data_IF_090835006111
#
_entry.id   IF_090835006111
#
_cell.length_a   1.000
_cell.length_b   1.000
_cell.length_c   1.000
_cell.angle_alpha   90.00
_cell.angle_beta   90.00
_cell.angle_gamma   90.00
#
_symmetry.space_group_name_H-M   'P 1'
#
loop_
_entity.id
_entity.type
_entity.pdbx_description
1 polymer ?
#
# COMPACT_ATOMS: atom_id res chain seq x y z
N UNK A 1 6.62 0.28 39.28
CA UNK A 1 5.57 0.76 39.73
C UNK A 1 4.68 -0.01 39.63
N UNK A 2 4.25 -1.08 40.29
CA UNK A 2 3.16 -2.42 40.42
C UNK A 2 1.72 -1.71 40.40
N UNK A 3 0.91 -2.08 39.11
CA UNK A 3 -0.11 -2.24 39.38
C UNK A 3 -0.97 -3.48 39.66
N UNK A 4 -1.34 -3.86 41.38
CA UNK A 4 -2.41 -4.81 41.62
C UNK A 4 -3.27 -4.50 42.00
N UNK A 5 -4.50 -4.74 42.41
CA UNK A 5 -5.44 -4.51 43.12
C UNK A 5 -5.66 -3.79 44.48
N UNK A 6 -6.13 -4.03 45.17
CA UNK A 6 -6.24 -3.73 46.68
C UNK A 6 -6.48 -4.80 47.69
N UNK A 7 -5.64 -5.36 48.60
CA UNK A 7 -6.23 -6.54 49.45
C UNK A 7 -7.69 -6.18 49.87
N UNK A 8 -8.38 -7.56 49.40
CA UNK A 8 -9.82 -7.12 49.88
C UNK A 8 -10.89 -6.60 48.64
N UNK A 9 -10.45 -6.41 47.48
CA UNK A 9 -11.17 -5.23 46.45
C UNK A 9 -11.84 -7.09 45.03
N UNK A 10 -12.84 -7.02 44.87
CA UNK A 10 -13.10 -8.06 44.49
C UNK A 10 -12.75 -7.52 42.62
N UNK A 11 -11.71 -8.44 42.29
CA UNK A 11 -11.40 -8.40 40.93
C UNK A 11 -12.39 -8.76 39.63
N UNK A 12 -13.54 -8.71 40.22
CA UNK A 12 -14.63 -9.89 39.10
C UNK A 12 -15.32 -8.70 38.09
N UNK A 13 -14.90 -8.60 36.98
CA UNK A 13 -15.65 -7.60 36.10
C UNK A 13 -16.80 -7.70 35.81
N UNK A 14 -17.04 -9.70 35.32
CA UNK A 14 -18.53 -9.59 35.13
C UNK A 14 -18.33 -11.56 35.31
N UNK A 15 -19.41 -12.14 35.49
CA UNK A 15 -19.58 -13.86 35.72
C UNK A 15 -21.21 -13.55 34.70
N UNK A 16 -20.38 -14.46 33.56
CA UNK A 16 -21.55 -14.94 32.41
C UNK A 16 -21.92 -16.10 32.79
N UNK A 17 -23.13 -16.84 32.90
CA UNK A 17 -23.49 -18.04 33.08
C UNK A 17 -24.22 -18.83 32.01
N UNK A 18 -23.43 -19.64 31.48
CA UNK A 18 -23.69 -20.97 30.48
C UNK A 18 -24.89 -21.77 31.28
N UNK A 19 -25.45 -21.93 30.03
CA UNK A 19 -26.83 -22.75 30.50
C UNK A 19 -26.05 -24.17 30.35
N UNK A 20 -25.96 -24.66 31.41
CA UNK A 20 -25.70 -26.59 30.86
C UNK A 20 -26.54 -27.02 30.45
N UNK A 21 -25.89 -28.68 29.31
CA UNK A 21 -26.51 -29.10 28.80
C UNK A 21 -27.52 -30.38 29.59
N UNK A 22 -28.57 -29.78 30.09
CA UNK A 22 -29.34 -30.34 30.53
C UNK A 22 -30.58 -31.06 29.94
N UNK A 23 -30.53 -31.52 28.86
CA UNK A 23 -31.53 -32.18 28.41
C UNK A 23 -32.94 -32.08 28.95
N UNK A 24 -34.01 -31.88 28.89
CA UNK A 24 -35.23 -32.02 28.73
C UNK A 24 -36.24 -30.97 28.71
N UNK A 25 -36.35 -30.27 27.44
CA UNK A 25 -37.56 -29.20 26.96
C UNK A 25 -38.60 -29.93 26.25
N UNK A 26 -40.01 -29.34 26.29
CA UNK A 26 -41.19 -30.22 26.04
C UNK A 26 -41.54 -29.63 24.05
N UNK A 27 -41.95 -30.33 23.74
CA UNK A 27 -42.53 -30.10 22.53
C UNK A 27 -42.83 -28.50 21.75
N UNK A 28 -43.01 -27.99 20.93
CA UNK A 28 -43.07 -26.94 20.49
C UNK A 28 -42.82 -26.99 18.72
N UNK A 29 -43.54 -26.60 17.59
CA UNK A 29 -43.39 -26.73 16.25
C UNK A 29 -42.72 -25.82 16.04
N UNK A 30 -41.91 -25.95 14.96
CA UNK A 30 -41.07 -25.19 13.78
C UNK A 30 -41.35 -25.75 12.39
N UNK A 31 -41.88 -25.08 11.34
CA UNK A 31 -42.35 -25.86 10.21
C UNK A 31 -40.62 -26.06 9.05
N UNK A 32 -41.17 -27.38 8.50
CA UNK A 32 -40.25 -27.85 7.53
C UNK A 32 -40.01 -27.21 6.12
N UNK A 33 -39.53 -26.71 5.34
CA UNK A 33 -39.53 -26.41 3.98
C UNK A 33 -38.82 -27.88 3.32
N UNK A 34 -39.78 -28.46 2.80
CA UNK A 34 -39.34 -29.69 1.50
C UNK A 34 -38.05 -29.53 0.34
N UNK A 35 -37.69 -30.50 0.45
CA UNK A 35 -36.67 -30.91 -0.78
C UNK A 35 -36.70 -31.95 -1.28
N UNK A 36 -37.05 -32.21 -2.46
CA UNK A 36 -37.09 -34.09 -2.85
C UNK A 36 -36.04 -34.45 -3.15
N UNK A 37 -35.75 -35.57 -2.59
CA UNK A 37 -34.33 -36.30 -2.43
C UNK A 37 -33.36 -36.88 -4.07
N UNK A 38 -32.21 -37.49 -3.69
CA UNK A 38 -31.73 -39.10 -4.28
C UNK A 38 -30.80 -39.44 -3.37
N UNK A 39 -30.44 -40.10 -3.38
CA UNK A 39 -29.98 -41.19 -2.46
C UNK A 39 -28.34 -41.17 -2.49
N UNK A 40 -27.66 -41.54 -0.82
CA UNK A 40 -26.32 -41.24 -0.37
C UNK A 40 -25.15 -42.56 -1.06
N UNK A 41 -24.06 -42.67 -1.47
CA UNK A 41 -23.08 -43.15 -1.61
C UNK A 41 -21.98 -42.89 -0.44
N UNK A 42 -22.37 -43.97 0.18
CA UNK A 42 -20.76 -43.10 1.16
C UNK A 42 -19.44 -43.89 0.61
N UNK A 43 -18.84 -42.76 1.25
CA UNK A 43 -17.54 -42.67 1.26
C UNK A 43 -16.88 -41.96 2.94
N UNK A 44 -16.01 -43.28 3.24
CA UNK A 44 -15.48 -43.61 4.66
C UNK A 44 -14.79 -42.11 5.37
N UNK A 45 -14.57 -41.56 6.23
CA UNK A 45 -13.93 -40.70 6.88
C UNK A 45 -12.36 -40.31 6.89
N UNK A 46 -11.54 -39.06 6.09
CA UNK A 46 -10.61 -39.06 6.12
C UNK A 46 -10.25 -38.06 6.56
N UNK A 47 -9.25 -38.42 7.99
CA UNK A 47 -8.45 -37.12 8.45
C UNK A 47 -8.52 -35.78 8.35
N UNK A 48 -9.05 -35.19 9.87
CA UNK A 48 -8.52 -33.70 9.97
C UNK A 48 -7.12 -33.83 9.94
N UNK A 49 -6.28 -32.97 9.06
CA UNK A 49 -5.15 -32.53 9.30
C UNK A 49 -5.53 -31.02 10.03
N UNK A 50 -3.83 -30.83 10.62
CA UNK A 50 -3.99 -29.34 11.75
C UNK A 50 -3.63 -28.02 10.37
N UNK A 51 -4.16 -27.73 9.69
CA UNK A 51 -4.15 -26.53 8.83
C UNK A 51 -4.72 -25.16 8.60
N UNK A 52 -4.54 -24.62 9.92
CA UNK A 52 -5.61 -22.95 9.96
C UNK A 52 -5.13 -22.48 8.76
N UNK A 53 -6.17 -22.96 7.62
CA UNK A 53 -5.83 -21.99 6.62
C UNK A 53 -6.38 -20.92 6.72
N UNK A 54 -5.14 -19.73 6.15
CA UNK A 54 -5.30 -18.76 5.73
C UNK A 54 -6.03 -18.15 4.77
N UNK A 55 -7.45 -17.67 4.57
CA UNK A 55 -8.13 -17.47 3.70
C UNK A 55 -7.70 -16.91 2.84
N UNK A 56 -7.59 -17.70 1.75
CA UNK A 56 -6.55 -17.20 0.44
C UNK A 56 -7.37 -16.49 -0.36
N UNK A 57 -7.90 -14.91 0.06
CA UNK A 57 -9.33 -14.46 -1.25
C UNK A 57 -8.03 -14.61 -2.55
N UNK A 58 -8.24 -15.29 -3.00
CA UNK A 58 -7.79 -15.20 -4.72
C UNK A 58 -8.98 -14.03 -5.45
N UNK A 59 -8.35 -13.46 -6.05
CA UNK A 59 -9.06 -11.93 -6.92
C UNK A 59 -9.77 -13.46 -7.98
N UNK A 60 -11.46 -12.61 -8.21
CA UNK A 60 -12.28 -13.58 -8.94
C UNK A 60 -11.89 -13.76 -10.09
N UNK A 61 -12.02 -14.48 -10.50
CA UNK A 61 -11.28 -15.15 -11.98
C UNK A 61 -11.94 -14.67 -12.79
N UNK A 62 -11.11 -13.53 -13.73
CA UNK A 62 -11.61 -12.76 -14.72
C UNK A 62 -11.80 -11.61 -14.68
N UNK A 63 -11.23 -10.49 -13.50
CA UNK A 63 -11.23 -9.36 -13.58
C UNK A 63 -9.77 -9.08 -14.95
N UNK A 64 -10.52 -8.55 -16.03
CA UNK A 64 -10.00 -7.89 -17.34
C UNK A 64 -8.70 -6.38 -16.16
N UNK A 65 -7.36 -6.62 -16.17
CA UNK A 65 -6.90 -5.48 -16.50
C UNK A 65 -7.13 -4.37 -16.44
N UNK A 66 -7.24 -3.41 -15.33
CA UNK A 66 -7.84 -2.31 -15.70
C UNK A 66 -7.14 -1.64 -16.98
N UNK A 67 -8.00 -0.82 -17.74
CA UNK A 67 -7.33 -0.46 -18.53
C UNK A 67 -6.25 0.99 -17.81
N UNK A 68 -4.84 0.75 -18.24
CA UNK A 68 -4.01 1.77 -17.48
C UNK A 68 -4.37 3.37 -17.85
N UNK A 69 -4.30 4.27 -16.87
CA UNK A 69 -4.77 5.37 -16.54
C UNK A 69 -3.60 6.17 -18.08
N UNK A 70 -4.43 7.34 -18.35
CA UNK A 70 -3.32 8.21 -19.31
C UNK A 70 -2.03 8.57 -18.53
N UNK A 71 -0.69 8.42 -19.22
CA UNK A 71 0.60 8.81 -18.02
C UNK A 71 1.76 9.23 -19.24
N UNK A 72 0.90 10.18 -19.83
CA UNK A 72 1.68 11.23 -21.14
C UNK A 72 2.63 11.78 -20.49
N UNK A 73 3.71 11.77 -20.59
CA UNK A 73 5.17 12.65 -20.09
C UNK A 73 5.38 14.22 -20.75
N UNK A 74 6.13 14.57 -20.47
CA UNK A 74 6.34 16.19 -20.71
C UNK A 74 7.30 15.95 -21.70
N UNK A 75 7.03 16.48 -23.17
CA UNK A 75 7.83 16.34 -24.32
C UNK A 75 8.61 17.27 -24.21
N UNK A 76 8.61 19.04 -23.48
CA UNK A 76 9.55 20.42 -23.54
C UNK A 76 10.10 20.46 -23.05
N UNK A 77 10.57 19.40 -22.31
CA UNK A 77 11.70 19.25 -21.05
C UNK A 77 12.67 18.06 -21.75
N UNK A 78 13.75 18.25 -22.04
CA UNK A 78 14.59 16.95 -22.59
C UNK A 78 15.17 16.15 -21.61
N UNK A 79 14.97 16.68 -20.42
CA UNK A 79 15.32 15.65 -19.30
C UNK A 79 13.87 14.85 -18.28
N UNK A 80 12.95 14.55 -19.36
CA UNK A 80 11.62 14.14 -18.61
C UNK A 80 11.68 13.03 -19.18
N UNK A 81 11.44 12.32 -18.28
CA UNK A 81 10.95 11.15 -18.19
C UNK A 81 8.77 10.42 -17.72
N UNK A 82 8.96 9.45 -18.08
CA UNK A 82 7.36 8.94 -17.40
C UNK A 82 7.42 7.76 -17.07
N UNK A 83 6.81 7.19 -15.99
CA UNK A 83 6.71 5.65 -15.56
C UNK A 83 5.56 5.38 -15.04
N UNK A 84 4.76 4.73 -15.38
CA UNK A 84 4.12 3.80 -14.31
C UNK A 84 4.51 3.30 -13.07
N UNK A 85 3.66 2.97 -11.93
CA UNK A 85 4.23 2.74 -10.78
C UNK A 85 2.81 2.23 -10.15
N UNK A 86 3.16 1.02 -9.36
CA UNK A 86 2.07 0.02 -8.66
C UNK A 86 2.94 -0.95 -7.51
N UNK A 87 1.98 -1.31 -7.16
CA UNK A 87 2.67 -2.42 -5.93
C UNK A 87 1.48 -3.15 -4.82
N UNK A 88 2.16 -3.48 -3.32
CA UNK A 88 1.48 -3.43 -2.55
C UNK A 88 1.72 -3.02 -1.10
N UNK A 89 0.79 -2.57 -0.28
CA UNK A 89 1.15 -2.02 1.07
C UNK A 89 0.32 -2.64 2.03
N UNK A 90 0.82 -2.88 3.17
CA UNK A 90 0.14 -3.08 4.61
C UNK A 90 -0.64 -2.69 5.13
N UNK A 91 -1.27 -2.61 5.69
CA UNK A 91 -1.73 -1.97 7.46
C UNK A 91 -1.29 -2.78 8.73
N UNK A 92 -0.21 -2.85 8.89
CA UNK A 92 0.74 -3.80 10.05
C UNK A 92 -0.59 -4.48 11.31
N UNK A 93 -1.10 -3.34 11.76
CA UNK A 93 -2.50 -3.08 12.88
C UNK A 93 -3.71 -4.51 12.42
N UNK A 94 -4.00 -4.35 11.31
CA UNK A 94 -5.05 -4.98 10.39
C UNK A 94 -4.70 -6.08 10.18
N UNK A 95 -3.30 -6.73 9.82
CA UNK A 95 -3.17 -7.98 9.30
C UNK A 95 -3.69 -8.11 7.71
N UNK A 96 -3.37 -6.67 7.09
CA UNK A 96 -4.09 -6.68 5.60
C UNK A 96 -3.17 -6.07 5.09
N UNK A 97 -3.73 -6.73 3.40
CA UNK A 97 -2.57 -5.94 2.58
C UNK A 97 -3.60 -5.47 1.37
N UNK A 98 -3.18 -4.18 0.63
CA UNK A 98 -4.08 -3.61 -0.55
C UNK A 98 -3.42 -3.08 -1.72
N UNK A 99 -3.63 -3.25 -2.76
CA UNK A 99 -3.47 -2.62 -4.21
C UNK A 99 -2.92 -1.89 -4.02
N UNK A 100 -1.52 -0.66 -4.33
CA UNK A 100 -0.88 0.36 -4.50
C UNK A 100 -1.78 0.74 -6.11
N UNK A 101 -2.41 1.54 -6.63
CA UNK A 101 -3.33 1.49 -7.71
C UNK A 101 -2.13 1.98 -8.81
N UNK A 102 -1.88 1.56 -9.92
CA UNK A 102 -1.68 1.69 -10.88
C UNK A 102 -1.49 2.96 -11.57
N UNK A 103 -0.11 3.95 -11.48
CA UNK A 103 -0.14 5.28 -11.11
C UNK A 103 0.84 5.86 -11.88
N UNK A 104 0.45 6.95 -12.27
CA UNK A 104 1.52 7.78 -13.48
C UNK A 104 2.84 8.28 -12.21
N UNK A 105 3.77 8.35 -12.99
CA UNK A 105 4.92 9.49 -12.02
C UNK A 105 5.92 10.08 -13.23
N UNK A 106 5.79 11.39 -13.16
CA UNK A 106 6.11 12.24 -14.06
C UNK A 106 7.86 12.15 -13.47
N UNK A 107 9.00 12.29 -14.00
CA UNK A 107 10.28 12.64 -13.86
C UNK A 107 11.26 13.22 -14.53
N UNK A 108 11.75 13.86 -13.75
CA UNK A 108 13.19 14.82 -14.41
C UNK A 108 14.38 14.44 -14.03
N UNK A 109 15.01 13.75 -15.08
CA UNK A 109 16.54 13.71 -14.53
C UNK A 109 17.09 14.63 -14.86
N UNK A 110 17.64 15.33 -13.58
CA UNK A 110 18.58 16.12 -13.40
C UNK A 110 19.50 16.45 -13.46
N UNK A 111 20.52 15.00 -12.68
CA UNK A 111 22.14 15.28 -13.16
C UNK A 111 22.48 13.99 -12.49
N UNK A 112 23.59 13.84 -13.73
CA UNK A 112 24.21 12.59 -13.74
C UNK A 112 25.86 12.84 -13.53
N UNK A 113 26.34 12.31 -12.44
CA UNK A 113 27.97 12.66 -12.21
C UNK A 113 28.48 11.26 -12.28
N UNK A 114 29.74 11.03 -13.01
CA UNK A 114 30.42 9.97 -12.81
C UNK A 114 32.01 10.52 -11.89
N UNK A 115 31.66 9.69 -10.88
CA UNK A 115 33.15 9.79 -9.76
C UNK A 115 33.60 8.56 -9.76
N UNK A 116 35.48 8.50 -9.31
CA UNK A 116 35.92 7.59 -8.99
C UNK A 116 35.61 7.65 -6.94
N UNK A 117 35.74 6.60 -6.62
CA UNK A 117 35.69 6.35 -5.38
C UNK A 117 36.50 5.14 -5.40
N UNK A 118 36.56 4.62 -3.53
CA UNK A 118 37.69 3.58 -3.22
C UNK A 118 37.31 2.57 -3.68
N UNK A 119 36.02 2.16 -4.00
CA UNK A 119 35.46 0.73 -4.42
C UNK A 119 35.34 0.53 -6.21
N UNK A 120 35.12 2.12 -6.93
CA UNK A 120 35.57 2.17 -8.07
C UNK A 120 34.77 3.27 -8.89
N UNK A 121 34.38 3.46 -10.15
CA UNK A 121 33.46 3.89 -10.50
C UNK A 121 32.43 4.11 -10.41
N UNK A 122 31.76 5.33 -9.84
CA UNK A 122 30.52 5.37 -9.72
C UNK A 122 29.54 6.55 -10.26
N UNK A 123 28.44 5.96 -10.67
CA UNK A 123 27.65 6.89 -11.11
C UNK A 123 26.49 7.41 -9.92
N UNK A 124 26.85 8.85 -9.91
CA UNK A 124 26.03 9.50 -8.80
C UNK A 124 24.62 10.53 -9.74
N UNK A 125 23.10 9.61 -9.37
CA UNK A 125 22.11 10.32 -10.21
C UNK A 125 21.00 11.09 -9.47
N UNK A 126 20.67 12.26 -9.71
CA UNK A 126 19.97 12.77 -8.85
C UNK A 126 18.77 12.63 -9.90
N UNK A 127 17.81 13.29 -9.45
CA UNK A 127 15.90 13.15 -9.84
C UNK A 127 15.36 13.58 -9.11
N UNK A 128 14.42 13.88 -10.02
CA UNK A 128 12.99 14.30 -9.21
C UNK A 128 11.91 14.35 -9.89
N UNK A 129 10.79 13.85 -9.28
CA UNK A 129 9.16 12.71 -9.42
C UNK A 129 7.91 13.96 -9.15
N UNK A 130 6.83 13.87 -9.44
CA UNK A 130 5.89 14.01 -9.62
C UNK A 130 4.46 13.03 -9.33
N UNK A 131 3.84 12.76 -8.64
CA UNK A 131 2.84 11.75 -8.75
C UNK A 131 1.65 12.84 -9.78
N UNK A 132 0.67 12.27 -11.17
CA UNK A 132 0.11 12.88 -11.73
C UNK A 132 -1.04 11.83 -11.81
N UNK A 133 -2.25 12.33 -11.34
CA UNK A 133 -3.11 12.02 -11.30
C UNK A 133 -4.79 12.99 -11.88
N UNK A 134 -4.78 12.94 -13.76
CA UNK A 134 -5.84 14.08 -13.58
C UNK A 134 -5.03 15.83 -13.69
N UNK A 135 -3.99 15.33 -13.69
CA UNK A 135 -3.42 16.93 -13.15
C UNK A 135 -3.29 17.51 -11.84
N UNK A 136 -3.03 16.61 -11.37
CA UNK A 136 -3.15 16.51 -9.92
C UNK A 136 -1.97 15.75 -8.96
N UNK A 137 -1.47 16.14 -8.03
CA UNK A 137 -0.26 15.63 -7.64
C UNK A 137 -0.54 14.82 -6.53
N UNK A 138 -1.15 13.46 -6.95
CA UNK A 138 -2.51 12.23 -6.04
C UNK A 138 -2.25 11.16 -6.90
N UNK A 139 -1.92 10.30 -5.90
CA UNK A 139 -2.16 8.58 -6.89
C UNK A 139 -4.10 8.65 -6.98
N UNK A 140 -4.04 7.77 -7.83
CA UNK A 140 -5.86 7.12 -8.23
C UNK A 140 -6.30 6.57 -6.71
N UNK A 141 -7.47 7.25 -6.66
CA UNK A 141 -7.78 7.11 -5.28
C UNK A 141 -7.79 5.13 -5.18
N UNK A 142 -7.96 4.64 -4.21
CA UNK A 142 -7.74 3.00 -3.96
C UNK A 142 -8.71 2.64 -2.99
N UNK A 143 -10.14 1.87 -3.47
CA UNK A 143 -10.70 1.34 -2.33
C UNK A 143 -9.92 -0.40 -1.72
N UNK A 144 -9.75 -0.22 0.21
CA UNK A 144 -9.62 -0.91 0.56
C UNK A 144 -10.28 -1.76 1.58
N UNK A 145 -10.55 -3.10 1.52
CA UNK A 145 -11.37 -3.52 3.11
C UNK A 145 -10.61 -4.16 4.18
N UNK A 146 -10.58 -4.12 5.24
CA UNK A 146 -9.89 -4.88 5.62
C UNK A 146 -10.66 -4.84 7.40
N UNK A 147 -10.54 -5.69 8.37
CA UNK A 147 -10.88 -5.97 9.44
C UNK A 147 -10.52 -5.57 10.40
N UNK A 148 -11.54 -4.50 10.64
CA UNK A 148 -11.26 -3.32 11.78
C UNK A 148 -11.60 -4.08 13.10
N UNK A 149 -10.20 -3.95 13.86
CA UNK A 149 -10.26 -4.89 15.39
C UNK A 149 -10.19 -6.42 14.98
N UNK A 150 -10.02 -7.03 13.97
CA UNK A 150 -10.27 -8.44 13.31
C UNK A 150 -11.34 -9.16 13.19
N UNK A 151 -12.50 -8.32 13.57
CA UNK A 151 -14.04 -8.46 13.07
C UNK A 151 -14.70 -8.03 12.70
N UNK A 152 -14.61 -6.13 12.28
CA UNK A 152 -15.62 -5.29 11.75
C UNK A 152 -15.01 -5.28 10.30
N UNK A 153 -15.30 -6.11 9.32
CA UNK A 153 -15.36 -5.34 8.01
C UNK A 153 -15.80 -3.94 7.56
N UNK A 154 -14.58 -3.05 7.32
CA UNK A 154 -14.39 -1.81 7.42
C UNK A 154 -14.30 -1.45 6.23
N UNK A 155 -14.62 -0.46 5.11
CA UNK A 155 -14.24 -0.30 3.45
C UNK A 155 -14.09 1.05 4.07
N UNK A 156 -12.79 1.52 3.06
CA UNK A 156 -12.42 2.77 2.67
C UNK A 156 -11.95 3.07 1.54
N UNK A 157 -12.13 4.39 0.78
CA UNK A 157 -11.28 4.78 -0.38
C UNK A 157 -10.17 5.47 0.40
N UNK A 158 -8.72 5.25 -0.33
CA UNK A 158 -7.63 6.12 0.25
C UNK A 158 -7.14 7.00 -1.07
N UNK A 159 -6.69 8.15 -0.69
CA UNK A 159 -6.60 8.63 -1.65
C UNK A 159 -5.09 9.22 -0.88
N UNK A 160 -3.53 9.26 -1.57
CA UNK A 160 -2.41 9.84 -1.51
C UNK A 160 -2.11 10.90 -1.72
N UNK A 161 -1.93 12.13 -1.32
CA UNK A 161 -1.54 13.47 -1.96
C UNK A 161 -0.06 13.59 -2.02
N UNK A 162 0.59 13.86 -2.77
CA UNK A 162 2.07 14.79 -2.61
C UNK A 162 2.04 15.57 -2.15
N UNK A 163 2.48 15.96 -1.31
CA UNK A 163 2.75 17.14 -0.47
C UNK A 163 3.79 18.50 -1.24
N UNK A 164 5.12 18.04 -1.84
CA UNK A 164 6.29 18.31 -2.00
C UNK A 164 6.97 17.68 -3.11
N UNK A 165 7.97 17.90 -3.88
CA UNK A 165 8.74 17.56 -4.76
C UNK A 165 9.42 16.30 -4.52
N UNK A 166 9.16 15.08 -5.08
CA UNK A 166 10.28 13.00 -4.97
C UNK A 166 11.00 13.82 -5.33
N UNK A 167 12.35 13.41 -4.65
CA UNK A 167 13.71 13.05 -4.60
C UNK A 167 14.28 12.34 -4.71
N UNK A 168 15.10 11.64 -5.96
CA UNK A 168 15.92 10.37 -6.37
C UNK A 168 17.05 10.31 -6.26
N UNK A 169 18.27 9.70 -5.48
CA UNK A 169 19.20 9.71 -5.37
C UNK A 169 19.88 8.47 -5.38
N UNK A 170 20.34 8.21 -6.35
CA UNK A 170 21.52 6.93 -6.35
C UNK A 170 22.89 6.94 -6.38
N UNK A 171 23.39 5.70 -5.90
CA UNK A 171 24.85 5.84 -6.04
C UNK A 171 24.94 4.25 -6.48
N UNK A 172 25.49 3.92 -8.10
CA UNK A 172 25.49 3.02 -8.58
C UNK A 172 26.76 2.96 -9.45
N UNK A 173 27.68 1.82 -8.49
CA UNK A 173 28.87 1.24 -8.99
C UNK A 173 28.84 0.63 -10.25
N UNK A 174 29.56 1.20 -11.29
CA UNK A 174 29.50 1.08 -12.82
C UNK A 174 30.03 -0.20 -12.94
N UNK A 175 31.16 -0.98 -12.52
CA UNK A 175 32.14 -2.16 -12.78
C UNK A 175 31.44 -3.00 -12.36
N UNK A 176 30.15 -3.30 -10.95
CA UNK A 176 29.91 -4.51 -10.08
C UNK A 176 28.47 -4.13 -11.20
N UNK A 177 27.64 -3.35 -11.60
CA UNK A 177 26.05 -3.29 -11.66
C UNK A 177 25.69 -3.53 -10.11
N UNK A 178 26.11 -2.61 -9.22
CA UNK A 178 25.47 -2.82 -7.67
C UNK A 178 25.56 -1.33 -7.34
N UNK A 179 24.39 -1.14 -6.63
CA UNK A 179 24.23 0.21 -5.91
C UNK A 179 22.57 0.40 -5.16
N UNK A 180 22.41 1.68 -5.16
CA UNK A 180 21.24 1.94 -3.83
C UNK A 180 20.69 3.20 -4.59
N UNK A 181 19.79 3.23 -4.98
CA UNK A 181 18.42 4.16 -4.83
C UNK A 181 17.86 4.57 -3.76
N UNK A 182 17.32 6.11 -3.15
CA UNK A 182 16.73 6.25 -2.36
C UNK A 182 15.96 7.06 -2.85
N UNK A 183 14.47 6.91 -2.86
CA UNK A 183 13.39 7.92 -3.05
C UNK A 183 12.70 7.91 -1.79
N UNK A 184 12.42 9.67 -1.61
CA UNK A 184 12.16 10.35 -0.82
C UNK A 184 10.87 10.85 -1.18
N UNK A 185 9.37 10.61 -0.83
CA UNK A 185 8.21 11.07 -1.13
C UNK A 185 7.31 11.50 0.00
N UNK A 186 7.03 12.55 0.16
CA UNK A 186 6.51 13.30 1.12
C UNK A 186 4.21 13.50 0.56
N UNK A 187 3.86 11.95 1.12
CA UNK A 187 2.97 12.04 1.11
C UNK A 187 1.82 12.31 2.44
N UNK A 188 1.05 12.55 2.45
CA UNK A 188 -0.44 12.63 3.32
C UNK A 188 -1.67 11.73 2.60
N UNK A 189 -1.95 10.83 3.81
CA UNK A 189 -3.42 10.15 3.87
C UNK A 189 -4.59 10.67 4.06
N UNK A 190 -5.37 10.85 3.19
CA UNK A 190 -7.06 10.63 3.32
C UNK A 190 -7.67 9.76 3.07
N UNK A 191 -8.76 9.36 4.01
CA UNK A 191 -10.21 8.79 4.39
C UNK A 191 -11.36 8.91 3.65
N UNK A 192 -11.87 8.34 2.83
CA UNK A 192 -13.30 8.74 2.61
C UNK A 192 -14.14 7.60 2.22
N UNK A 193 -15.59 8.02 2.27
CA UNK A 193 -16.48 6.93 1.09
C UNK A 193 -16.11 5.48 2.26
N UNK A 194 -16.30 5.90 3.47
CA UNK A 194 -16.11 4.87 4.33
C UNK A 194 -17.18 4.14 4.50
N UNK A 195 -17.25 2.44 4.81
CA UNK A 195 -18.43 2.03 4.86
C UNK A 195 -17.71 0.68 6.24
N UNK A 196 -18.88 0.78 7.01
CA UNK A 196 -18.63 -0.56 8.26
C UNK A 196 -19.75 -1.16 8.30
N UNK A 197 -19.19 -2.78 7.91
CA UNK A 197 -20.31 -3.68 7.50
C UNK A 197 -21.15 -3.36 6.74
N UNK A 198 -20.71 -2.58 5.42
CA UNK A 198 -21.51 -2.28 4.56
C UNK A 198 -22.74 -1.21 4.55
N UNK A 199 -22.79 -0.58 6.04
CA UNK A 199 -23.12 0.62 5.98
C UNK A 199 -21.71 1.61 5.99
N UNK A 200 -22.69 3.47 5.25
CA UNK A 200 -21.73 3.94 4.94
C UNK A 200 -21.72 4.89 6.70
N UNK A 201 -20.56 5.69 6.63
CA UNK A 201 -19.97 6.21 7.74
C UNK A 201 -19.44 7.45 7.29
N UNK A 202 -20.83 8.51 7.67
CA UNK A 202 -19.72 9.81 7.17
C UNK A 202 -18.77 10.41 7.96
N UNK A 203 -17.30 10.75 7.29
CA UNK A 203 -15.82 10.69 8.18
C UNK A 203 -15.59 12.22 7.96
N UNK A 204 -16.81 12.75 7.24
CA UNK A 204 -16.35 14.23 6.76
C UNK A 204 -15.96 14.52 5.93
N UNK A 205 -14.94 15.49 5.22
CA UNK A 205 -14.72 15.97 3.91
C UNK A 205 -13.10 16.58 4.43
N UNK A 206 -12.72 16.03 5.54
CA UNK A 206 -11.41 16.60 5.70
C UNK A 206 -10.48 15.17 7.14
N UNK A 207 -10.82 13.90 6.72
CA UNK A 207 -10.05 12.76 7.41
C UNK A 207 -9.30 12.17 6.64
N UNK A 208 -8.07 12.80 7.51
CA UNK A 208 -6.63 12.90 6.67
C UNK A 208 -5.86 12.20 8.12
N UNK A 209 -4.58 12.15 7.77
CA UNK A 209 -3.45 11.82 8.88
C UNK A 209 -2.61 13.85 9.01
N UNK A 210 -2.35 13.83 10.24
CA UNK A 210 -1.85 15.07 11.16
C UNK A 210 -0.46 15.61 10.15
N UNK A 211 -0.20 14.92 9.66
CA UNK A 211 1.06 15.19 8.61
C UNK A 211 1.34 13.85 7.86
N UNK A 212 3.00 14.41 7.38
CA UNK A 212 2.71 13.58 6.09
C UNK A 212 3.38 11.86 6.67
N UNK A 213 2.71 11.17 5.88
CA UNK A 213 3.58 9.41 6.11
C UNK A 213 5.03 9.98 5.96
N UNK A 214 5.80 8.76 6.72
CA UNK A 214 7.24 9.13 7.05
C UNK A 214 7.90 7.64 6.97
N UNK A 215 8.78 7.42 6.94
CA UNK A 215 10.21 6.56 7.30
C UNK A 215 11.01 6.90 7.30
N UNK A 216 12.08 5.89 8.25
CA UNK A 216 13.42 6.30 8.82
C UNK A 216 14.04 6.40 7.47
N UNK A 217 14.99 7.91 7.33
CA UNK A 217 16.20 8.09 5.91
C UNK A 217 17.59 7.45 6.55
N UNK A 218 18.15 6.89 5.70
CA UNK A 218 19.62 6.45 5.81
C UNK A 218 20.47 7.51 5.60
N UNK A 219 20.07 8.59 5.44
CA UNK A 219 20.74 10.09 5.76
C UNK A 219 20.17 10.68 6.99
N UNK A 220 20.91 10.79 7.64
CA UNK A 220 20.79 11.39 9.48
C UNK A 220 20.43 13.17 8.82
N UNK A 221 21.28 13.80 8.19
CA UNK A 221 20.51 14.98 7.66
C UNK A 221 19.17 15.49 7.00
N UNK A 222 18.52 14.17 7.08
CA UNK A 222 17.12 14.69 5.98
C UNK A 222 16.06 13.56 7.62
N UNK A 223 16.61 13.02 8.27
CA UNK A 223 15.76 12.50 9.23
C UNK A 223 15.02 13.30 9.78
N UNK A 224 13.39 12.47 9.49
CA UNK A 224 12.42 13.12 10.70
C UNK A 224 11.09 12.97 10.10
N UNK A 225 9.97 13.60 10.13
CA UNK A 225 8.29 12.90 10.04
C UNK A 225 7.71 13.74 8.97
N UNK A 226 8.79 13.42 7.72
CA UNK A 226 8.22 14.53 6.03
C UNK A 226 7.86 13.99 5.05
N UNK A 227 8.89 12.70 5.29
CA UNK A 227 8.35 11.85 3.87
C UNK A 227 8.39 10.19 4.06
N UNK A 228 7.80 9.35 3.44
CA UNK A 228 8.13 7.90 3.09
C UNK A 228 9.96 7.70 2.24
N UNK A 229 10.35 7.14 2.66
CA UNK A 229 11.64 6.49 1.94
C UNK A 229 11.64 4.96 1.27
N UNK A 230 11.67 5.13 0.26
CA UNK A 230 11.74 3.84 -0.70
C UNK A 230 12.95 3.67 -0.99
N UNK A 231 13.54 1.96 -0.92
CA UNK A 231 15.01 1.92 -1.42
C UNK A 231 14.92 0.86 -1.98
N UNK A 232 15.84 0.93 -3.26
CA UNK A 232 15.79 0.00 -4.65
C UNK A 232 17.35 -0.30 -4.39
N UNK A 233 17.56 -1.55 -4.54
CA UNK A 233 18.91 -1.92 -4.85
C UNK A 233 19.09 -2.37 -6.54
N UNK A 234 20.57 -2.26 -6.90
CA UNK A 234 20.72 -2.91 -8.00
C UNK A 234 21.49 -4.21 -7.46
N UNK A 235 21.83 -4.87 -8.23
CA UNK A 235 22.20 -6.54 -8.02
C UNK A 235 22.81 -7.20 -8.93
N UNK A 236 23.13 -6.55 -10.15
CA UNK A 236 23.58 -7.01 -10.74
C UNK A 236 22.97 -6.38 -12.51
N UNK A 237 23.50 -7.21 -13.74
CA UNK A 237 22.97 -6.23 -14.99
C UNK A 237 22.00 -6.48 -15.35
N UNK A 238 20.54 -6.01 -15.62
CA UNK A 238 19.39 -5.55 -15.56
C UNK A 238 18.70 -6.59 -14.50
N UNK A 239 19.11 -6.39 -13.25
CA UNK A 239 18.53 -7.05 -12.15
C UNK A 239 18.64 -5.77 -10.66
N UNK A 240 17.38 -5.91 -10.17
CA UNK A 240 17.13 -4.71 -9.39
C UNK A 240 16.50 -3.75 -10.04
N UNK A 241 16.93 -2.05 -9.22
CA UNK A 241 16.16 -1.09 -9.23
C UNK A 241 17.16 0.05 -9.95
N UNK A 242 16.88 0.35 -11.46
CA UNK A 242 17.47 1.76 -11.96
C UNK A 242 16.65 2.70 -12.15
N UNK A 243 16.76 3.98 -12.02
CA UNK A 243 15.89 5.17 -12.27
C UNK A 243 15.49 4.26 -14.00
N UNK A 244 16.46 3.96 -15.07
CA UNK A 244 16.18 4.53 -16.44
C UNK A 244 15.57 2.95 -16.72
N UNK A 245 15.52 2.15 -15.89
CA UNK A 245 14.98 1.03 -16.05
C UNK A 245 13.91 -0.11 -15.58
N UNK A 246 13.52 1.01 -14.46
CA UNK A 246 12.45 0.62 -13.15
C UNK A 246 13.37 -0.47 -12.48
N UNK A 247 12.11 -1.05 -11.34
CA UNK A 247 12.56 -2.11 -10.73
C UNK A 247 11.73 -2.17 -9.37
N UNK A 248 11.65 -3.04 -8.28
CA UNK A 248 11.52 -2.91 -7.14
C UNK A 248 11.67 -2.15 -6.19
N UNK A 249 10.96 -1.25 -5.49
CA UNK A 249 11.69 -0.48 -4.42
C UNK A 249 10.71 -0.96 -3.14
N UNK A 250 11.39 -0.61 -2.12
CA UNK A 250 10.64 -1.10 -1.05
C UNK A 250 10.40 -0.23 0.34
N UNK A 251 9.78 0.02 0.96
CA UNK A 251 9.84 0.99 1.98
C UNK A 251 9.02 0.45 3.48
N UNK A 252 9.35 0.87 4.81
CA UNK A 252 8.80 1.10 6.00
C UNK A 252 8.42 2.26 6.72
N UNK A 253 6.73 2.19 6.57
CA UNK A 253 6.38 3.69 6.68
C UNK A 253 5.43 3.26 7.76
N UNK A 254 5.26 4.52 8.63
CA UNK A 254 4.55 4.72 9.64
C UNK A 254 3.48 5.74 9.22
N UNK A 255 2.21 5.31 9.81
CA UNK A 255 1.00 6.01 9.44
C UNK A 255 1.04 6.79 10.78
N UNK A 256 1.19 8.33 10.16
CA UNK A 256 0.66 9.26 11.55
C UNK A 256 -1.23 9.67 12.29
N UNK A 257 -1.58 9.71 13.21
CA UNK A 257 -2.71 10.27 13.79
C UNK A 257 -3.60 10.88 12.83
N UNK A 258 -4.39 10.55 13.19
CA UNK A 258 -5.51 11.30 11.60
C UNK A 258 -6.24 12.28 12.42
N UNK A 259 -6.91 12.89 11.86
CA UNK A 259 -7.32 14.51 12.29
C UNK A 259 -8.27 14.53 11.45
N UNK A 260 -9.38 15.33 12.31
CA UNK A 260 -10.92 16.21 11.20
C UNK A 260 -11.44 14.96 10.48
N UNK A 261 -11.75 13.92 11.32
CA UNK A 261 -12.81 12.52 10.98
C UNK A 261 -14.11 13.01 11.76
N UNK A 262 -15.22 13.00 11.29
CA UNK A 262 -16.53 12.72 11.72
C UNK A 262 -17.27 14.47 11.14
N UNK A 263 -18.66 14.01 11.41
CA UNK A 263 -19.19 15.33 10.98
C UNK A 263 -19.93 15.99 12.49
N UNK A 264 -20.77 15.14 12.93
CA UNK A 264 -21.46 15.52 13.99
C UNK A 264 -20.18 14.45 15.70
N UNK A 265 -19.39 13.96 15.17
CA UNK A 265 -18.90 13.22 16.43
C UNK A 265 -17.40 13.04 15.94
N UNK A 266 -16.62 13.01 16.94
CA UNK A 266 -15.34 13.09 16.88
C UNK A 266 -14.58 11.56 16.46
N UNK A 267 -14.18 11.36 15.34
CA UNK A 267 -13.65 9.70 15.17
C UNK A 267 -12.43 9.53 14.66
N UNK A 268 -11.87 10.82 15.10
CA UNK A 268 -10.17 10.68 15.41
C UNK A 268 -9.73 9.41 16.05
N UNK A 269 -9.88 9.05 17.29
CA UNK A 269 -9.29 8.26 17.86
C UNK A 269 -9.71 6.43 17.17
N UNK A 270 -10.78 6.88 16.67
CA UNK A 270 -11.00 5.34 15.81
C UNK A 270 -10.12 5.04 14.49
N UNK A 271 -9.92 6.11 13.59
CA UNK A 271 -9.04 5.54 12.78
C UNK A 271 -7.35 5.66 13.16
N UNK A 272 -7.41 6.40 14.07
CA UNK A 272 -5.99 6.51 14.87
C UNK A 272 -5.74 4.90 15.21
N UNK A 273 -6.44 4.83 15.91
CA UNK A 273 -6.37 3.30 16.74
C UNK A 273 -6.36 2.00 15.77
N UNK A 274 -7.17 2.04 15.02
CA UNK A 274 -7.41 1.27 13.66
C UNK A 274 -5.91 1.15 12.64
N UNK A 275 -5.86 2.23 12.18
CA UNK A 275 -4.58 2.38 10.81
C UNK A 275 -3.46 2.97 11.31
N UNK A 276 -3.54 3.92 11.99
CA UNK A 276 -2.40 4.20 12.24
C UNK A 276 -0.91 3.50 13.18
N UNK A 277 -0.09 4.09 12.94
CA UNK A 277 1.46 3.11 13.60
C UNK A 277 2.69 2.89 12.53
N UNK A 278 3.56 2.53 13.22
CA UNK A 278 4.83 2.43 12.54
C UNK A 278 4.73 0.85 11.58
N UNK A 279 5.29 0.08 10.60
CA UNK A 279 5.68 -1.06 10.47
C UNK A 279 5.01 -1.57 9.02
N UNK A 280 4.49 -0.72 8.49
CA UNK A 280 3.29 -0.48 7.15
C UNK A 280 4.76 -0.69 6.36
N UNK A 281 4.40 -1.88 5.88
CA UNK A 281 5.86 -2.83 4.07
C UNK A 281 4.75 -2.34 3.37
N UNK A 282 5.82 -1.63 2.45
CA UNK A 282 5.63 -1.28 0.46
C UNK A 282 6.68 -1.73 -0.29
N UNK A 283 5.82 -2.61 -0.99
CA UNK A 283 6.63 -2.92 -2.28
C UNK A 283 6.23 -2.50 -3.49
N UNK A 284 6.80 -1.59 -3.76
CA UNK A 284 6.50 -0.78 -5.24
C UNK A 284 7.06 -1.24 -6.56
N UNK A 285 6.52 -1.96 -7.53
CA UNK A 285 7.10 -1.72 -8.88
C UNK A 285 7.23 -0.77 -9.70
N UNK A 286 8.14 -0.03 -9.79
CA UNK A 286 8.02 0.71 -11.38
C UNK A 286 8.38 0.45 -12.31
N UNK A 287 7.79 0.20 -13.44
CA UNK A 287 8.16 0.35 -15.06
C UNK A 287 9.03 0.57 -15.43
N UNK A 288 9.68 0.38 -16.61
CA UNK A 288 10.82 1.32 -17.46
C UNK A 288 9.95 2.65 -17.82
N UNK A 289 10.69 3.86 -17.32
CA UNK A 289 10.47 4.92 -18.07
C UNK A 289 10.54 5.17 -19.53
N UNK A 290 9.42 5.56 -19.71
CA UNK A 290 9.34 6.63 -20.99
C UNK A 290 10.48 7.55 -21.03
N UNK A 291 11.03 7.98 -21.88
CA UNK A 291 12.22 9.20 -21.91
C UNK A 291 10.91 10.23 -22.75
N UNK A 292 10.12 10.55 -22.70
CA UNK A 292 9.24 11.98 -23.33
C UNK A 292 9.79 13.07 -23.84
N UNK A 293 11.14 13.38 -23.11
CA UNK A 293 11.44 14.65 -23.69
C UNK A 293 12.47 14.46 -24.82
N UNK A 294 12.76 12.88 -25.11
CA UNK A 294 13.54 12.84 -26.17
C UNK A 294 12.55 13.09 -27.37
N UNK A 295 13.08 13.87 -28.39
CA UNK A 295 12.42 14.00 -29.54
C UNK A 295 12.25 12.56 -30.48
N UNK A 296 13.27 11.76 -30.20
CA UNK A 296 13.42 10.53 -30.76
C UNK A 296 13.23 9.34 -29.70
N UNK A 297 11.90 8.87 -29.45
CA UNK A 297 11.75 8.33 -28.02
C UNK A 297 12.06 6.65 -28.24
N UNK A 298 12.90 5.99 -28.04
CA UNK A 298 12.69 4.29 -28.42
C UNK A 298 11.13 3.77 -28.24
N UNK A 299 10.73 3.43 -29.33
CA UNK A 299 9.90 2.93 -29.50
C UNK A 299 9.78 1.34 -28.68
N UNK A 300 10.43 0.86 -27.97
CA UNK A 300 10.56 -0.39 -27.17
C UNK A 300 9.85 0.14 -25.61
N UNK A 301 10.05 1.74 -25.57
CA UNK A 301 9.79 2.20 -24.09
C UNK A 301 8.61 3.37 -23.85
N UNK A 302 8.54 3.73 -25.31
CA UNK A 302 7.30 5.10 -25.37
C UNK A 302 6.75 5.01 -26.27
N UNK A 303 5.50 4.82 -26.40
CA UNK A 303 4.23 5.20 -26.88
C UNK A 303 4.48 6.27 -28.29
N UNK A 304 3.75 6.81 -29.26
CA UNK A 304 3.71 7.78 -30.18
C UNK A 304 3.10 8.69 -29.22
N UNK A 305 2.34 8.70 -28.33
CA UNK A 305 1.80 9.13 -27.43
C UNK A 305 2.82 9.82 -26.02
N UNK A 306 3.97 9.79 -26.27
CA UNK A 306 4.88 9.51 -25.04
C UNK A 306 4.71 9.07 -23.54
N UNK A 307 3.93 7.95 -24.27
CA UNK A 307 3.23 7.59 -22.55
C UNK A 307 4.29 6.02 -22.76
N UNK A 308 4.52 5.22 -21.53
CA UNK A 308 5.10 4.11 -20.89
C UNK A 308 4.58 2.82 -21.39
N UNK A 309 5.31 1.97 -22.07
CA UNK A 309 4.56 1.14 -23.09
C UNK A 309 4.70 -0.07 -22.13
N UNK A 310 5.56 -0.21 -20.85
CA UNK A 310 5.64 -1.39 -20.07
C UNK A 310 5.02 -0.81 -18.98
N UNK A 311 3.46 -1.89 -19.01
CA UNK A 311 3.51 -1.32 -17.47
C UNK A 311 3.56 -2.48 -16.18
N UNK A 312 3.70 -1.83 -14.96
CA UNK A 312 4.00 -3.01 -14.22
C UNK A 312 3.17 -3.73 -13.87
N UNK A 313 3.12 -5.13 -13.37
CA UNK A 313 1.94 -5.89 -12.57
C UNK A 313 2.92 -5.53 -11.17
N UNK A 314 2.19 -5.87 -10.29
CA UNK A 314 2.15 -5.44 -8.85
C UNK A 314 2.46 -6.92 -7.98
N UNK A 315 3.88 -6.87 -7.65
CA UNK A 315 4.15 -8.56 -7.11
C UNK A 315 4.19 -8.54 -5.52
N UNK A 316 4.01 -9.39 -4.90
CA UNK A 316 3.73 -9.75 -3.69
C UNK A 316 5.05 -10.45 -2.88
#
# INVERSE_FOLDING_TARGET
MDCSPRSGENAGLATIAIPGDDGSAPPGSSPTPSVPGRDPTAAAPGQRGPDGGALTISPPAGQRARPAPPCVGDTENAFAMVAYVTGYSNVAKLDGASEVPLSCTQLIDVSKKIVLQPDGLHLLQHATGELDYRGRPVMPPARATFLTYGFMPTTATMELTQLDTMTIDSDLLLAKYTGLTVVRVPLRLRLYDVEINGVPLDVGPDCRTVGPLYSKDPDPAQEGERHVVLTGELKGPGDGYQLVTGGVLTATVTIPPFSGCGVDEDLDPLFTSSVSGPGNYLKQVQGAPCASGNPRPDPTYCTKDHQPVKVPEPER
#
